data_IF_103651039173
#
_entry.id   IF_103651039173
#
_cell.length_a   1.000
_cell.length_b   1.000
_cell.length_c   1.000
_cell.angle_alpha   90.00
_cell.angle_beta   90.00
_cell.angle_gamma   90.00
#
_symmetry.space_group_name_H-M   'P 1'
#
loop_
_entity.id
_entity.type
_entity.pdbx_description
1 polymer ?
#
# COMPACT_ATOMS: atom_id res chain seq x y z
N UNK A 1 -10.48 26.11 34.62
CA UNK A 1 -10.97 24.84 34.61
C UNK A 1 -10.04 24.68 33.71
N UNK A 2 -8.69 23.97 33.36
CA UNK A 2 -7.61 24.11 32.22
C UNK A 2 -6.58 23.36 32.38
N UNK A 3 -6.61 22.30 33.71
CA UNK A 3 -5.34 21.60 33.46
C UNK A 3 -5.28 20.30 33.66
N UNK A 4 -6.65 19.68 33.19
CA UNK A 4 -6.83 18.07 32.96
C UNK A 4 -6.54 17.43 31.66
N UNK A 5 -6.94 18.08 31.19
CA UNK A 5 -6.09 18.22 29.19
C UNK A 5 -4.66 18.20 28.96
N UNK A 6 -4.08 19.03 29.57
CA UNK A 6 -2.39 18.83 29.36
C UNK A 6 -2.07 17.95 29.91
N UNK A 7 -2.01 17.19 30.92
CA UNK A 7 -1.43 16.42 31.27
C UNK A 7 -2.15 14.81 30.64
N UNK A 8 -3.07 14.66 30.38
CA UNK A 8 -3.17 12.82 29.53
C UNK A 8 -2.41 13.68 28.07
N UNK A 9 -2.67 14.68 27.37
CA UNK A 9 -2.18 15.35 26.30
C UNK A 9 -0.47 14.76 26.59
N UNK A 10 -0.17 15.56 27.02
CA UNK A 10 1.66 15.39 27.52
C UNK A 10 1.74 13.78 27.80
N UNK A 11 1.19 13.14 28.73
CA UNK A 11 1.40 12.03 28.68
C UNK A 11 1.71 10.87 27.42
N UNK A 12 0.41 11.05 26.91
CA UNK A 12 0.47 10.70 25.17
C UNK A 12 1.47 10.56 24.90
N UNK A 13 1.76 12.01 24.84
CA UNK A 13 3.13 12.30 23.36
C UNK A 13 4.15 11.24 24.45
N UNK A 14 4.55 11.37 25.69
CA UNK A 14 5.79 10.71 26.37
C UNK A 14 5.50 8.85 25.59
N UNK A 15 4.30 8.76 26.06
CA UNK A 15 4.35 7.02 25.65
C UNK A 15 4.59 6.81 24.23
N UNK A 16 3.88 7.64 23.19
CA UNK A 16 3.95 7.46 21.94
C UNK A 16 5.85 7.46 21.50
N UNK A 17 6.32 8.67 22.34
CA UNK A 17 8.24 8.81 21.85
C UNK A 17 8.48 7.35 22.42
N UNK A 18 8.64 7.40 23.94
CA UNK A 18 8.87 5.66 24.32
C UNK A 18 8.89 4.50 23.74
N UNK A 19 7.66 4.24 23.23
CA UNK A 19 7.58 3.24 22.39
C UNK A 19 8.00 3.70 21.32
N UNK A 20 7.22 4.40 20.06
CA UNK A 20 8.77 4.46 18.89
C UNK A 20 9.90 3.72 19.09
N UNK A 21 10.33 4.47 20.44
CA UNK A 21 11.61 4.45 20.65
C UNK A 21 12.13 3.07 20.46
N UNK A 22 11.36 2.55 21.57
CA UNK A 22 11.83 0.69 21.25
C UNK A 22 11.17 0.05 20.22
N UNK A 23 10.39 0.27 19.65
CA UNK A 23 9.95 -0.50 17.63
C UNK A 23 11.42 -0.50 17.09
N UNK A 24 12.17 0.84 16.90
CA UNK A 24 13.15 1.44 15.53
C UNK A 24 14.46 0.84 16.71
N UNK A 25 14.65 0.88 17.80
CA UNK A 25 15.93 0.74 18.38
C UNK A 25 16.23 -0.60 19.31
N UNK A 26 15.22 -1.12 19.74
CA UNK A 26 15.57 -2.29 20.72
C UNK A 26 15.97 -3.75 19.99
N UNK A 27 16.63 -4.25 20.91
CA UNK A 27 16.20 -3.93 22.78
C UNK A 27 17.24 -2.33 23.01
N UNK A 28 16.97 -1.98 23.78
CA UNK A 28 17.35 -0.66 24.54
C UNK A 28 16.73 -0.37 25.56
N UNK A 29 17.99 0.13 26.72
CA UNK A 29 17.78 0.26 27.81
C UNK A 29 16.98 1.67 28.30
N UNK A 30 16.32 1.73 29.56
CA UNK A 30 15.94 2.99 29.74
C UNK A 30 16.46 4.05 30.19
N UNK A 31 17.71 3.91 29.64
CA UNK A 31 18.98 4.87 30.01
C UNK A 31 19.01 6.20 28.51
N UNK A 32 19.21 4.71 27.30
CA UNK A 32 19.04 4.93 26.28
C UNK A 32 17.68 6.03 25.61
N UNK A 33 16.47 5.48 26.32
CA UNK A 33 15.37 5.89 25.93
C UNK A 33 15.45 6.90 25.91
N UNK A 34 15.28 7.44 27.43
CA UNK A 34 14.97 8.68 27.98
C UNK A 34 16.45 9.76 27.07
N UNK A 35 17.15 9.14 27.26
CA UNK A 35 18.44 10.03 26.25
C UNK A 35 17.83 10.49 25.03
N UNK A 36 17.11 9.69 23.79
CA UNK A 36 16.82 9.41 22.95
C UNK A 36 15.49 10.72 22.78
N UNK A 37 14.66 10.47 23.48
CA UNK A 37 13.27 10.82 24.13
C UNK A 37 13.89 11.93 24.53
N UNK A 38 14.71 12.72 25.07
CA UNK A 38 15.00 13.85 26.32
C UNK A 38 13.61 13.50 27.42
N UNK A 39 13.08 12.11 27.60
CA UNK A 39 12.40 12.01 28.81
C UNK A 39 13.01 12.01 30.26
N UNK A 40 12.47 12.28 31.14
CA UNK A 40 13.06 11.98 32.30
C UNK A 40 13.14 10.53 32.56
N UNK A 41 14.40 10.14 32.72
CA UNK A 41 14.69 8.74 33.48
C UNK A 41 13.26 7.88 34.28
N UNK A 42 12.81 9.17 35.39
CA UNK A 42 11.94 8.98 35.90
C UNK A 42 10.25 8.51 35.10
N UNK A 43 10.16 8.79 34.42
CA UNK A 43 8.91 8.76 33.14
C UNK A 43 9.14 7.91 32.81
N UNK A 44 10.26 7.57 32.14
CA UNK A 44 10.70 6.67 31.24
C UNK A 44 10.53 5.33 32.15
N UNK A 45 11.04 5.19 33.38
CA UNK A 45 10.97 3.76 34.21
C UNK A 45 9.45 3.29 34.71
N UNK A 46 8.29 4.24 34.90
CA UNK A 46 6.99 4.18 34.33
C UNK A 46 6.57 4.08 33.57
N UNK A 47 7.07 4.61 32.57
CA UNK A 47 6.38 3.79 30.63
C UNK A 47 6.90 2.38 30.89
N UNK A 48 7.85 2.10 30.87
CA UNK A 48 8.55 1.29 30.60
C UNK A 48 7.74 -0.45 31.07
N UNK A 49 7.44 0.54 32.67
CA UNK A 49 6.73 -0.54 33.61
C UNK A 49 5.27 -0.70 33.27
N UNK A 50 4.39 0.01 32.54
CA UNK A 50 2.90 -0.19 31.92
C UNK A 50 3.18 -0.71 31.06
N UNK A 51 4.53 -0.52 29.65
CA UNK A 51 4.71 -1.12 28.67
C UNK A 51 4.67 -3.21 28.89
N UNK A 52 5.87 -3.25 29.94
CA UNK A 52 5.32 -4.34 30.28
C UNK A 52 4.36 -5.21 31.20
N UNK A 53 3.57 -4.67 32.07
CA UNK A 53 2.27 -4.81 32.47
C UNK A 53 1.33 -5.23 31.47
N UNK A 54 1.43 -4.24 30.42
CA UNK A 54 0.33 -4.32 29.73
C UNK A 54 1.02 -5.58 28.35
N UNK A 55 1.74 -6.02 28.83
CA UNK A 55 2.56 -7.12 27.89
C UNK A 55 2.87 -6.50 26.40
N UNK A 56 3.10 -5.35 26.37
CA UNK A 56 3.64 -4.92 24.97
C UNK A 56 5.09 -5.28 24.93
N UNK A 57 6.03 -5.15 25.98
CA UNK A 57 7.28 -5.10 25.70
C UNK A 57 8.06 -5.94 26.70
N UNK A 58 8.70 -6.76 26.26
CA UNK A 58 9.64 -7.65 27.29
C UNK A 58 11.14 -7.35 27.88
N UNK A 59 11.73 -7.66 28.69
CA UNK A 59 12.87 -8.03 29.48
C UNK A 59 13.74 -8.85 28.09
N UNK A 60 14.87 -8.21 27.31
CA UNK A 60 15.54 -9.61 26.72
C UNK A 60 17.14 -9.18 27.29
N UNK A 61 17.67 -9.02 28.49
CA UNK A 61 19.04 -9.31 29.01
C UNK A 61 19.67 -8.06 29.10
N UNK A 62 21.09 -8.08 29.54
CA UNK A 62 22.32 -6.67 30.13
C UNK A 62 22.76 -6.40 28.58
N UNK A 63 23.34 -5.13 28.66
CA UNK A 63 23.92 -4.83 28.08
C UNK A 63 25.36 -5.10 28.36
N UNK A 64 26.39 -5.53 27.82
CA UNK A 64 27.71 -5.77 28.17
C UNK A 64 28.28 -5.05 26.76
N UNK A 65 29.26 -4.42 27.79
CA UNK A 65 30.36 -3.38 26.54
C UNK A 65 30.90 -2.64 27.39
N UNK A 66 30.85 -1.48 28.53
CA UNK A 66 31.44 -0.65 28.88
C UNK A 66 31.78 -0.84 30.87
N UNK A 67 33.09 -0.16 31.38
CA UNK A 67 33.40 -0.11 32.36
C UNK A 67 31.91 0.51 32.92
N UNK A 68 31.32 -0.04 33.60
CA UNK A 68 29.77 0.47 34.64
C UNK A 68 28.38 -0.52 34.25
N UNK A 69 27.99 -0.07 34.91
CA UNK A 69 26.48 -1.13 35.18
C UNK A 69 25.90 -1.07 34.24
N UNK A 70 25.72 -2.60 34.11
CA UNK A 70 24.80 -3.82 33.06
C UNK A 70 23.66 -2.97 33.47
N UNK A 71 23.11 -2.62 31.75
CA UNK A 71 21.42 -2.10 32.12
C UNK A 71 20.98 -3.08 31.74
N UNK A 72 19.53 -3.39 31.97
CA UNK A 72 18.34 -3.90 31.42
C UNK A 72 17.87 -3.28 29.95
N UNK A 73 18.00 -4.23 29.22
CA UNK A 73 17.01 -3.91 27.49
C UNK A 73 15.54 -4.65 27.39
N UNK A 74 15.16 -3.58 26.92
CA UNK A 74 13.77 -3.88 26.56
C UNK A 74 13.52 -4.23 24.72
N UNK A 75 12.40 -4.93 24.40
CA UNK A 75 12.22 -4.80 23.02
C UNK A 75 10.60 -5.17 23.15
N UNK A 76 10.02 -4.92 21.75
CA UNK A 76 8.99 -5.31 21.68
C UNK A 76 8.50 -6.65 21.67
N UNK A 77 7.10 -7.00 22.02
CA UNK A 77 6.70 -8.34 21.89
C UNK A 77 5.99 -8.48 20.57
N UNK A 78 6.40 -8.46 19.53
CA UNK A 78 5.65 -8.61 18.31
C UNK A 78 4.48 -9.19 17.89
N UNK A 79 4.18 -10.30 18.66
CA UNK A 79 2.95 -10.73 18.82
C UNK A 79 1.96 -10.65 19.63
N UNK A 80 2.11 -9.69 20.60
CA UNK A 80 1.00 -9.03 21.29
C UNK A 80 0.12 -8.73 20.89
N UNK A 81 0.17 -8.67 19.70
CA UNK A 81 -1.37 -8.09 18.80
C UNK A 81 -1.15 -8.32 16.94
N UNK A 82 -2.02 -8.54 16.41
CA UNK A 82 -1.99 -8.70 14.94
C UNK A 82 -2.36 -7.64 14.42
N UNK A 83 -2.60 -7.41 12.80
CA UNK A 83 -2.95 -6.97 11.96
C UNK A 83 -3.79 -7.79 10.77
N UNK A 84 -4.48 -7.88 10.14
CA UNK A 84 -4.93 -8.54 8.86
C UNK A 84 -4.65 -7.52 7.94
N UNK A 85 -4.07 -7.72 6.70
CA UNK A 85 -3.68 -7.22 5.14
C UNK A 85 -4.13 -8.05 4.26
N UNK A 86 -5.28 -7.32 3.62
CA UNK A 86 -6.28 -7.90 2.36
C UNK A 86 -5.38 -6.73 1.39
N UNK A 87 -5.15 -8.08 -0.22
CA UNK A 87 -5.66 -6.83 -1.34
C UNK A 87 -6.32 -8.01 -2.00
N UNK A 88 -7.63 -7.27 -2.63
CA UNK A 88 -8.54 -7.43 -3.13
C UNK A 88 -8.28 -7.45 -4.67
N UNK A 89 -7.97 -7.78 -5.34
CA UNK A 89 -8.29 -8.35 -7.00
C UNK A 89 -9.41 -8.30 -7.55
N UNK A 90 -9.52 -8.07 -8.99
CA UNK A 90 -10.55 -8.61 -9.46
C UNK A 90 -10.65 -10.55 -10.12
N UNK A 91 -9.69 -10.73 -9.82
CA UNK A 91 -9.40 -12.26 -9.79
C UNK A 91 -8.76 -13.10 -8.74
N UNK A 92 -8.40 -12.60 -8.14
CA UNK A 92 -7.31 -13.04 -6.96
C UNK A 92 -7.36 -11.84 -5.70
N UNK A 93 -7.85 -12.80 -4.47
CA UNK A 93 -7.60 -12.33 -3.18
C UNK A 93 -6.90 -12.79 -2.57
N UNK A 94 -6.19 -12.33 -1.59
CA UNK A 94 -4.92 -11.83 -0.85
C UNK A 94 -4.64 -11.83 0.49
N UNK A 95 -4.79 -12.52 1.77
CA UNK A 95 -5.11 -12.14 3.33
C UNK A 95 -3.83 -12.75 4.02
N UNK A 96 -3.45 -11.75 4.19
CA UNK A 96 -1.73 -11.98 5.20
C UNK A 96 -1.92 -11.49 6.75
N UNK A 97 -1.87 -12.38 7.76
CA UNK A 97 -1.29 -11.67 9.30
C UNK A 97 -0.40 -10.89 9.35
N UNK A 98 -0.17 -10.26 10.17
CA UNK A 98 0.75 -9.14 10.15
C UNK A 98 0.65 -8.82 12.30
N UNK A 99 2.20 -9.53 12.26
CA UNK A 99 2.53 -8.79 13.87
C UNK A 99 2.65 -7.13 13.78
N UNK A 100 3.01 -6.59 15.16
CA UNK A 100 3.47 -5.59 15.60
C UNK A 100 4.30 -4.79 14.63
N UNK A 101 5.60 -5.92 14.61
CA UNK A 101 6.60 -5.40 13.69
C UNK A 101 6.88 -5.67 13.00
N UNK A 102 5.29 -5.57 11.71
CA UNK A 102 5.50 -5.81 10.27
C UNK A 102 5.47 -7.40 9.07
N UNK A 103 6.22 -8.27 9.99
CA UNK A 103 6.42 -9.30 9.96
C UNK A 103 5.19 -9.95 9.65
N UNK A 104 5.08 -10.71 8.29
CA UNK A 104 4.12 -11.32 7.48
C UNK A 104 4.44 -13.11 8.46
N UNK A 105 3.30 -13.58 9.36
CA UNK A 105 3.02 -14.84 9.91
C UNK A 105 2.48 -15.58 9.00
N UNK A 106 1.45 -15.12 7.84
CA UNK A 106 0.74 -16.20 7.61
C UNK A 106 -0.12 -15.52 6.79
N UNK A 107 -0.10 -16.36 4.91
CA UNK A 107 -0.16 -15.65 4.09
C UNK A 107 -1.76 -17.01 3.43
N UNK A 108 -2.81 -16.14 2.79
CA UNK A 108 -3.19 -17.21 1.94
C UNK A 108 -3.89 -16.57 0.40
N UNK A 109 -4.20 -17.19 -0.17
CA UNK A 109 -4.42 -16.62 -1.57
C UNK A 109 -5.31 -17.48 -2.01
N UNK A 110 -6.32 -16.68 -2.90
CA UNK A 110 -7.77 -17.80 -3.60
C UNK A 110 -7.67 -17.07 -4.54
N UNK A 111 -8.79 -17.47 -5.38
CA UNK A 111 -9.32 -16.66 -6.80
C UNK A 111 -10.70 -16.37 -6.12
N UNK A 112 -10.76 -14.79 -6.59
CA UNK A 112 -12.06 -14.13 -6.26
C UNK A 112 -13.43 -14.36 -6.37
N UNK A 113 -14.33 -14.61 -5.55
CA UNK A 113 -15.48 -15.49 -5.54
C UNK A 113 -15.99 -14.62 -7.07
N UNK A 114 -16.43 -15.28 -7.99
CA UNK A 114 -17.04 -15.17 -9.44
C UNK A 114 -18.29 -13.98 -9.42
N UNK A 115 -18.93 -14.14 -8.76
CA UNK A 115 -20.55 -13.80 -8.00
C UNK A 115 -20.10 -12.31 -7.40
N UNK A 116 -19.46 -11.92 -6.92
CA UNK A 116 -18.61 -10.49 -6.16
C UNK A 116 -19.56 -10.48 -5.08
N UNK A 117 -19.63 -8.68 -4.82
CA UNK A 117 -21.08 -8.40 -3.66
C UNK A 117 -20.53 -8.93 -2.24
N UNK A 118 -21.32 -9.35 -1.51
CA UNK A 118 -21.37 -10.05 0.07
C UNK A 118 -20.59 -11.00 0.07
N UNK A 119 -20.57 -12.21 -1.37
CA UNK A 119 -19.61 -12.86 -1.22
C UNK A 119 -18.48 -12.84 -0.73
N UNK A 120 -17.36 -12.09 -1.95
CA UNK A 120 -16.47 -11.29 -1.03
C UNK A 120 -16.20 -11.04 0.20
N UNK A 121 -16.79 -10.58 0.32
CA UNK A 121 -16.82 -9.93 2.13
C UNK A 121 -16.79 -11.56 2.50
N UNK A 122 -17.68 -12.02 3.20
CA UNK A 122 -17.72 -13.36 3.72
C UNK A 122 -16.15 -14.43 3.90
N UNK A 123 -15.99 -14.18 1.85
CA UNK A 123 -14.19 -15.30 1.73
C UNK A 123 -12.89 -14.15 1.94
N UNK A 124 -13.29 -12.86 2.12
CA UNK A 124 -12.12 -12.32 3.23
C UNK A 124 -12.50 -12.47 4.97
N UNK A 125 -13.41 -12.99 5.29
CA UNK A 125 -13.55 -13.55 6.70
C UNK A 125 -13.28 -15.14 6.50
N UNK A 126 -13.41 -16.22 5.24
CA UNK A 126 -13.16 -17.16 5.61
C UNK A 126 -11.71 -17.35 5.36
N UNK A 127 -10.81 -16.99 4.44
CA UNK A 127 -9.22 -16.99 4.55
C UNK A 127 -8.47 -15.76 5.57
N UNK A 128 -9.15 -15.19 6.19
CA UNK A 128 -8.67 -14.53 7.74
C UNK A 128 -8.17 -15.70 8.40
N UNK A 129 -9.61 -16.65 8.60
CA UNK A 129 -9.65 -17.23 9.73
C UNK A 129 -8.85 -18.66 9.43
N UNK A 130 -8.39 -19.04 8.09
CA UNK A 130 -7.69 -19.63 7.78
C UNK A 130 -6.15 -19.64 7.65
N UNK A 131 -5.72 -18.11 7.55
CA UNK A 131 -4.20 -17.60 7.89
C UNK A 131 -4.23 -17.86 9.14
N UNK A 132 -5.32 -17.24 10.36
CA UNK A 132 -5.08 -17.37 11.78
C UNK A 132 -4.72 -18.57 12.43
N UNK A 133 -5.63 -19.89 11.17
CA UNK A 133 -5.13 -20.80 11.74
C UNK A 133 -3.87 -22.05 11.25
N UNK A 134 -3.47 -20.86 9.88
CA UNK A 134 -1.94 -21.29 9.63
C UNK A 134 -0.97 -20.88 10.62
N UNK A 135 -1.27 -19.44 10.85
CA UNK A 135 -0.03 -19.10 11.79
C UNK A 135 -0.03 -19.31 12.98
N UNK A 136 -1.29 -20.48 13.54
CA UNK A 136 -1.37 -20.76 14.47
C UNK A 136 -1.70 -19.55 15.67
N UNK A 137 -2.19 -18.75 15.29
CA UNK A 137 -2.69 -17.58 16.13
C UNK A 137 -3.64 -17.31 17.24
N UNK A 138 -3.95 -16.67 18.18
CA UNK A 138 -5.12 -16.56 18.85
C UNK A 138 -5.83 -15.37 17.99
N UNK A 139 -6.80 -15.67 17.84
CA UNK A 139 -7.89 -14.83 16.57
C UNK A 139 -8.39 -13.75 17.47
N UNK A 140 -8.13 -13.78 18.95
CA UNK A 140 -8.75 -12.69 19.85
C UNK A 140 -7.60 -11.51 19.48
N UNK A 141 -6.41 -11.95 19.03
CA UNK A 141 -5.64 -10.74 18.94
C UNK A 141 -5.31 -10.48 17.92
N UNK A 142 -6.23 -10.75 16.29
CA UNK A 142 -6.06 -9.99 15.38
C UNK A 142 -7.02 -8.75 15.55
N UNK A 143 -6.44 -7.12 15.36
CA UNK A 143 -7.18 -6.31 15.92
C UNK A 143 -7.99 -5.41 15.09
N UNK A 144 -7.47 -5.66 13.65
CA UNK A 144 -7.76 -4.96 12.60
C UNK A 144 -7.53 -5.59 11.53
N UNK A 145 -8.36 -5.20 9.96
CA UNK A 145 -7.97 -5.22 9.22
C UNK A 145 -8.02 -4.07 8.04
N UNK A 146 -7.14 -3.99 7.56
CA UNK A 146 -6.64 -3.17 6.47
C UNK A 146 -7.24 -4.10 4.64
N UNK A 147 -8.16 -3.22 3.99
CA UNK A 147 -8.76 -3.65 2.40
C UNK A 147 -8.33 -3.00 1.67
N UNK A 148 -6.95 -3.56 0.15
CA UNK A 148 -7.04 -2.94 -0.73
C UNK A 148 -8.11 -3.04 -1.65
N UNK A 149 -8.66 -2.36 -2.21
CA UNK A 149 -9.91 -2.82 -3.07
C UNK A 149 -9.85 -2.15 -4.15
N UNK A 150 -10.18 -2.93 -5.56
CA UNK A 150 -10.36 -1.45 -6.39
C UNK A 150 -11.54 -0.30 -6.09
N UNK A 151 -11.49 0.39 -7.21
CA UNK A 151 -12.08 1.95 -7.57
C UNK A 151 -12.32 2.54 -5.90
N UNK A 152 -13.09 3.34 -5.71
CA UNK A 152 -12.78 4.48 -4.58
C UNK A 152 -13.54 4.49 -3.68
N UNK A 153 -13.24 3.86 -2.32
CA UNK A 153 -13.77 3.68 -1.19
C UNK A 153 -13.74 5.26 -0.60
N UNK A 154 -15.32 5.10 -0.25
CA UNK A 154 -16.21 5.92 0.36
C UNK A 154 -16.03 5.94 2.31
N UNK A 155 -14.98 6.66 2.52
CA UNK A 155 -14.44 6.94 4.29
C UNK A 155 -15.85 6.91 5.09
N UNK A 156 -17.22 7.87 4.58
CA UNK A 156 -18.60 8.22 4.89
C UNK A 156 -18.88 7.11 5.24
N UNK A 157 -19.42 6.58 4.36
CA UNK A 157 -20.23 5.91 4.15
C UNK A 157 -20.01 3.94 3.98
N UNK A 158 -18.67 3.56 3.54
CA UNK A 158 -17.85 2.10 3.38
C UNK A 158 -18.53 1.21 2.30
N UNK A 159 -19.38 2.73 1.56
CA UNK A 159 -19.24 1.84 0.17
C UNK A 159 -17.87 2.08 -0.98
N UNK A 160 -18.14 1.39 -1.67
CA UNK A 160 -16.87 1.03 -2.92
C UNK A 160 -17.74 1.57 -4.47
N UNK A 161 -17.05 2.58 -4.93
CA UNK A 161 -17.49 3.21 -6.11
C UNK A 161 -16.76 2.91 -7.42
N UNK A 162 -17.02 2.82 -8.39
CA UNK A 162 -15.92 2.67 -9.67
C UNK A 162 -15.70 1.56 -9.57
N UNK A 163 -15.59 -0.26 -9.29
CA UNK A 163 -15.20 -1.01 -9.02
C UNK A 163 -15.70 -2.12 -10.07
N UNK A 164 -15.31 -1.59 -10.88
CA UNK A 164 -16.35 -2.63 -12.30
C UNK A 164 -15.84 -4.15 -12.29
N UNK A 165 -14.76 -4.45 -11.72
CA UNK A 165 -13.73 -6.21 -11.66
C UNK A 165 -14.42 -6.73 -10.55
N UNK A 166 -15.84 -6.42 -9.76
CA UNK A 166 -16.40 -6.86 -8.82
C UNK A 166 -17.70 -6.38 -8.31
N UNK A 167 -18.28 -7.86 -8.99
CA UNK A 167 -19.74 -7.25 -9.25
C UNK A 167 -20.29 -7.11 -8.11
N UNK A 168 -21.27 -6.12 -8.15
CA UNK A 168 -22.31 -5.49 -7.12
C UNK A 168 -21.20 -5.26 -5.50
N UNK A 169 -20.10 -4.10 -5.78
CA UNK A 169 -19.57 -4.56 -4.74
C UNK A 169 -19.82 -3.10 -4.32
N UNK A 170 -20.52 -2.33 -5.15
CA UNK A 170 -21.06 -0.81 -5.04
C UNK A 170 -22.42 -1.06 -4.27
N UNK A 171 -23.07 -1.97 -4.23
CA UNK A 171 -24.70 -2.12 -3.55
C UNK A 171 -24.80 -2.08 -2.40
N UNK A 172 -24.19 -2.15 -1.35
CA UNK A 172 -23.87 -2.09 -0.11
C UNK A 172 -22.55 -1.28 0.27
N UNK A 173 -22.74 -1.45 1.83
CA UNK A 173 -21.83 -0.77 3.29
C UNK A 173 -20.56 -1.98 2.92
N UNK A 174 -19.73 -2.07 1.85
CA UNK A 174 -18.69 -3.15 1.86
C UNK A 174 -17.75 -3.07 3.11
N UNK A 175 -17.78 -1.91 3.53
CA UNK A 175 -16.70 -1.94 5.24
C UNK A 175 -17.72 -3.04 6.37
N UNK A 176 -18.88 -2.35 6.35
CA UNK A 176 -19.49 -3.24 7.51
C UNK A 176 -19.97 -4.86 7.34
N UNK A 177 -19.32 -5.15 5.60
CA UNK A 177 -19.91 -6.78 5.58
C UNK A 177 -18.37 -7.20 5.70
N UNK A 178 -17.81 -6.57 5.56
CA UNK A 178 -16.74 -6.92 6.20
C UNK A 178 -15.60 -7.25 7.19
N UNK A 179 -16.26 -5.97 8.16
CA UNK A 179 -16.36 -6.08 9.63
C UNK A 179 -16.99 -6.91 9.92
N UNK A 180 -17.85 -7.46 9.67
CA UNK A 180 -18.88 -8.07 10.20
C UNK A 180 -18.30 -9.85 9.98
N UNK A 181 -17.88 -10.08 8.78
CA UNK A 181 -17.08 -11.53 8.34
C UNK A 181 -15.60 -11.36 9.20
N UNK A 182 -15.20 -10.58 9.37
CA UNK A 182 -13.80 -10.65 9.87
C UNK A 182 -14.14 -10.59 11.42
N UNK A 183 -14.99 -10.06 12.18
CA UNK A 183 -15.13 -9.41 13.55
C UNK A 183 -13.91 -8.35 14.41
N UNK A 184 -13.12 -7.48 12.94
CA UNK A 184 -12.50 -6.56 13.68
C UNK A 184 -12.80 -5.57 12.72
N UNK A 185 -12.06 -4.08 13.35
CA UNK A 185 -12.28 -3.10 12.45
C UNK A 185 -11.48 -3.02 11.38
N UNK A 186 -12.45 -2.12 10.33
CA UNK A 186 -12.30 -2.10 8.77
C UNK A 186 -11.74 -0.88 8.46
N UNK A 187 -10.45 -0.71 7.63
CA UNK A 187 -10.33 -0.20 6.57
C UNK A 187 -10.02 0.10 5.19
N UNK A 188 -10.88 0.72 4.30
CA UNK A 188 -10.95 0.51 3.27
C UNK A 188 -9.78 1.54 2.21
N UNK A 189 -9.07 1.01 1.42
CA UNK A 189 -8.15 1.86 0.70
C UNK A 189 -8.42 1.50 -1.03
N UNK A 190 -8.39 2.77 -1.44
CA UNK A 190 -7.74 1.76 -3.38
C UNK A 190 -6.25 1.09 -3.25
N UNK A 191 -6.71 0.21 -4.36
CA UNK A 191 -5.23 -0.61 -3.72
C UNK A 191 -3.99 -0.35 -4.85
N UNK A 192 -4.44 0.75 -5.65
CA UNK A 192 -3.11 1.78 -6.09
C UNK A 192 -2.40 2.90 -5.51
N UNK A 193 -3.80 3.52 -4.57
CA UNK A 193 -3.23 3.91 -3.07
C UNK A 193 -2.13 3.58 -2.29
N UNK A 194 -2.36 1.81 -2.00
CA UNK A 194 -1.42 1.26 -1.07
C UNK A 194 -0.09 0.82 -1.58
N UNK A 195 -0.15 0.52 -3.24
CA UNK A 195 0.87 0.30 -4.00
C UNK A 195 1.94 1.32 -3.88
N UNK A 196 1.33 2.52 -4.19
CA UNK A 196 2.26 3.63 -3.91
C UNK A 196 2.56 3.69 -2.38
N UNK A 197 2.53 3.52 -1.56
CA UNK A 197 2.52 3.37 -0.16
C UNK A 197 3.38 2.04 0.38
N UNK A 198 3.18 1.07 -0.01
CA UNK A 198 3.87 0.12 0.19
C UNK A 198 5.59 0.05 -0.96
N UNK A 199 5.29 0.51 -1.93
CA UNK A 199 6.55 1.16 -2.57
C UNK A 199 7.57 2.27 -1.62
N UNK A 200 7.30 3.31 -1.91
CA UNK A 200 7.50 4.08 -0.32
C UNK A 200 8.05 3.92 0.66
N UNK A 201 7.29 2.25 1.15
CA UNK A 201 7.80 1.79 2.54
C UNK A 201 9.02 1.12 2.57
N UNK A 202 8.54 0.22 1.79
CA UNK A 202 9.84 -0.87 1.23
C UNK A 202 10.69 -1.06 -0.28
N UNK A 203 10.06 -0.51 -1.44
CA UNK A 203 10.16 -0.39 -2.53
C UNK A 203 11.24 0.98 -3.41
N UNK A 204 10.77 0.96 -4.47
CA UNK A 204 11.49 2.07 -5.44
C UNK A 204 11.58 3.87 -4.64
N UNK A 205 10.30 3.90 -3.79
CA UNK A 205 9.98 5.07 -3.56
C UNK A 205 10.72 5.16 -2.09
N UNK A 206 11.41 4.40 -1.35
CA UNK A 206 12.09 4.59 -0.30
C UNK A 206 12.82 5.97 0.27
N UNK A 207 12.47 6.44 1.43
CA UNK A 207 12.89 8.20 1.28
C UNK A 207 12.53 9.07 0.30
N UNK A 208 11.83 9.06 -0.30
CA UNK A 208 11.23 9.89 -1.88
C UNK A 208 9.76 10.28 -1.01
N UNK A 209 9.61 11.62 -0.69
CA UNK A 209 8.57 12.46 -0.38
C UNK A 209 7.50 12.94 -1.76
N UNK A 210 8.19 12.86 -2.66
CA UNK A 210 7.36 13.34 -3.92
C UNK A 210 7.36 12.44 -5.09
N UNK A 211 6.68 11.14 -4.83
CA UNK A 211 6.33 10.01 -5.50
C UNK A 211 4.97 9.76 -6.88
N UNK A 212 4.93 8.97 -8.02
CA UNK A 212 3.54 8.39 -8.67
C UNK A 212 4.16 7.04 -8.44
N UNK A 213 2.83 6.08 -8.63
CA UNK A 213 2.95 4.74 -8.90
C UNK A 213 1.97 4.89 -10.00
N UNK A 214 2.02 4.88 -11.04
CA UNK A 214 1.00 3.96 -11.80
C UNK A 214 1.08 2.60 -12.29
N UNK A 215 -0.05 1.59 -11.94
CA UNK A 215 -0.58 0.62 -12.40
C UNK A 215 -1.02 0.79 -13.75
N UNK A 216 -0.79 -0.45 -15.00
CA UNK A 216 -1.07 -0.86 -15.88
C UNK A 216 -1.03 -2.30 -16.17
N UNK A 217 -2.21 -2.59 -16.66
CA UNK A 217 -2.71 -4.27 -16.90
C UNK A 217 -4.16 -4.64 -17.01
N UNK A 218 -5.36 -4.53 -16.45
CA UNK A 218 -6.10 -5.08 -16.51
C UNK A 218 -6.83 -3.15 -16.83
N UNK A 219 -6.95 -2.30 -16.11
CA UNK A 219 -7.11 -1.30 -16.30
C UNK A 219 -5.60 -0.49 -16.03
N UNK A 220 -6.00 0.96 -15.92
CA UNK A 220 -4.91 2.01 -15.39
C UNK A 220 -5.39 3.00 -13.97
N UNK A 221 -4.67 2.96 -13.01
CA UNK A 221 -4.98 3.75 -11.90
C UNK A 221 -3.41 4.23 -11.66
N UNK A 222 -3.38 5.47 -10.82
CA UNK A 222 -1.96 5.96 -10.13
C UNK A 222 -2.28 6.33 -8.33
N UNK A 223 -1.48 5.66 -7.63
CA UNK A 223 -1.07 6.72 -6.47
C UNK A 223 -0.11 7.70 -6.18
N UNK A 224 -0.38 8.34 -5.44
CA UNK A 224 0.13 9.99 -5.72
C UNK A 224 0.70 10.62 -3.98
N UNK A 225 1.74 10.15 -4.11
CA UNK A 225 2.29 10.53 -2.46
C UNK A 225 3.04 12.68 -3.02
N UNK A 226 2.94 13.17 -1.91
CA UNK A 226 2.99 14.45 -1.87
C UNK A 226 3.63 15.18 -0.59
N UNK A 227 4.39 15.92 -0.51
CA UNK A 227 5.76 15.71 0.95
C UNK A 227 4.88 14.51 1.91
N UNK A 228 5.26 13.45 1.32
CA UNK A 228 5.44 12.44 2.09
C UNK A 228 3.91 11.54 2.53
N UNK A 229 3.27 12.70 2.07
CA UNK A 229 1.49 12.25 2.39
C UNK A 229 0.99 11.74 1.25
N UNK A 230 0.13 10.48 1.41
CA UNK A 230 -0.74 10.42 0.13
C UNK A 230 -1.86 10.99 -0.17
N UNK A 231 -2.12 11.70 -1.33
CA UNK A 231 -3.10 12.42 -1.87
C UNK A 231 -4.35 11.46 -2.45
N UNK A 232 -5.42 11.81 -1.35
CA UNK A 232 -6.57 11.32 -2.15
C UNK A 232 -7.71 12.02 -2.74
N UNK A 233 -7.38 13.35 -2.65
CA UNK A 233 -8.10 14.60 -3.35
C UNK A 233 -9.52 14.81 -2.45
N UNK A 234 -10.21 14.97 -2.54
CA UNK A 234 -11.72 15.78 -1.45
C UNK A 234 -12.98 14.40 -2.10
N UNK A 235 -12.67 14.20 -3.27
CA UNK A 235 -13.93 12.88 -3.70
C UNK A 235 -13.16 11.38 -3.39
N UNK A 236 -12.05 11.16 -2.91
CA UNK A 236 -10.95 9.56 -3.21
C UNK A 236 -10.56 9.83 -4.74
N UNK A 237 -10.97 10.28 -5.69
CA UNK A 237 -10.37 10.00 -6.87
C UNK A 237 -9.18 10.66 -7.66
N UNK A 238 -8.22 11.19 -6.76
CA UNK A 238 -7.09 11.08 -7.46
C UNK A 238 -6.64 10.28 -7.44
N UNK A 239 -5.53 10.40 -8.98
CA UNK A 239 -4.85 9.05 -9.06
C UNK A 239 -6.08 8.46 -9.94
N UNK A 240 -7.07 8.74 -10.77
CA UNK A 240 -8.14 8.02 -11.34
C UNK A 240 -7.50 8.32 -12.59
N UNK A 241 -6.10 8.57 -13.21
CA UNK A 241 -5.62 8.52 -14.54
C UNK A 241 -6.18 7.73 -15.81
N UNK A 242 -6.99 6.89 -15.28
CA UNK A 242 -8.00 6.40 -16.95
C UNK A 242 -8.75 7.19 -17.04
N UNK A 243 -9.44 8.33 -16.58
CA UNK A 243 -10.27 9.21 -17.08
C UNK A 243 -9.48 11.07 -18.00
N UNK A 244 -8.15 10.54 -17.76
CA UNK A 244 -7.24 11.69 -18.54
C UNK A 244 -8.17 11.99 -19.87
N UNK A 245 -8.22 13.27 -20.38
CA UNK A 245 -8.89 13.69 -21.53
C UNK A 245 -8.00 13.49 -22.57
N UNK A 246 -7.24 12.14 -23.02
CA UNK A 246 -6.39 11.61 -24.23
C UNK A 246 -6.55 10.83 -24.39
N UNK A 247 -6.20 10.21 -25.74
CA UNK A 247 -5.47 8.66 -26.18
C UNK A 247 -7.29 8.69 -26.73
N UNK A 248 -8.73 8.47 -26.16
CA UNK A 248 -9.68 8.40 -27.08
C UNK A 248 -10.46 9.68 -26.91
N UNK A 249 -11.47 9.81 -27.67
CA UNK A 249 -12.64 11.09 -27.35
C UNK A 249 -13.29 10.53 -25.72
N UNK A 250 -12.73 12.11 -25.04
CA UNK A 250 -13.39 11.93 -23.13
C UNK A 250 -15.28 12.04 -23.51
N UNK A 251 -15.82 12.82 -24.49
CA UNK A 251 -17.07 12.41 -24.41
C UNK A 251 -18.12 11.34 -24.80
N UNK A 252 -17.57 10.65 -25.39
CA UNK A 252 -18.37 9.47 -25.86
C UNK A 252 -18.38 8.41 -24.42
N UNK A 253 -19.54 7.63 -24.46
CA UNK A 253 -20.31 7.08 -23.42
C UNK A 253 -19.42 5.90 -23.05
N UNK A 254 -18.26 5.61 -23.48
CA UNK A 254 -17.60 4.36 -22.90
C UNK A 254 -16.45 5.16 -22.54
N UNK A 255 -16.23 6.26 -22.77
CA UNK A 255 -14.52 7.32 -22.29
C UNK A 255 -15.31 7.89 -20.97
N UNK A 256 -16.98 8.25 -20.81
CA UNK A 256 -17.41 7.90 -19.35
C UNK A 256 -17.66 7.11 -18.83
N UNK A 257 -17.12 5.72 -18.73
CA UNK A 257 -17.93 4.64 -18.04
C UNK A 257 -16.63 4.02 -18.03
N UNK A 258 -15.36 4.20 -18.73
CA UNK A 258 -13.99 3.48 -18.33
C UNK A 258 -13.13 3.90 -18.45
N UNK A 259 -13.13 5.48 -18.91
CA UNK A 259 -11.89 6.97 -18.71
C UNK A 259 -11.53 6.42 -20.31
N UNK A 260 -11.55 7.56 -20.80
CA UNK A 260 -10.25 7.85 -22.66
C UNK A 260 -9.24 6.71 -22.68
N UNK A 261 -8.05 7.86 -21.54
CA UNK A 261 -6.96 7.34 -21.14
C UNK A 261 -6.73 5.48 -21.29
N UNK A 262 -7.51 5.05 -20.29
CA UNK A 262 -7.77 3.78 -20.23
C UNK A 262 -8.21 2.46 -21.16
N UNK A 263 -9.43 3.32 -22.07
CA UNK A 263 -9.32 2.83 -23.62
C UNK A 263 -8.48 2.28 -24.55
N UNK A 264 -7.47 2.98 -24.49
CA UNK A 264 -6.54 2.97 -24.96
C UNK A 264 -4.75 2.09 -24.79
N UNK A 265 -5.02 2.44 -23.28
CA UNK A 265 -3.64 1.99 -22.88
C UNK A 265 -3.61 0.84 -22.12
N UNK A 266 -4.86 0.13 -21.74
CA UNK A 266 -5.04 -1.17 -20.67
C UNK A 266 -5.24 -1.95 -21.96
N UNK A 267 -5.05 -3.49 -21.06
CA UNK A 267 -5.44 -4.58 -21.76
C UNK A 267 -6.47 -5.11 -22.68
N UNK A 268 -7.83 -4.43 -22.78
CA UNK A 268 -8.79 -4.06 -24.03
C UNK A 268 -8.26 -3.09 -25.13
N UNK A 269 -7.33 -2.29 -24.43
CA UNK A 269 -7.13 -1.06 -25.87
C UNK A 269 -5.97 -1.70 -26.77
N UNK A 270 -4.71 -2.13 -26.01
CA UNK A 270 -3.99 -3.02 -26.93
C UNK A 270 -4.80 -4.06 -27.49
N UNK A 271 -5.43 -5.15 -27.17
CA UNK A 271 -6.01 -6.10 -28.10
C UNK A 271 -6.56 -5.73 -29.11
N UNK A 272 -7.22 -4.51 -28.85
CA UNK A 272 -8.54 -4.05 -29.90
C UNK A 272 -7.72 -3.08 -30.99
N UNK A 273 -6.62 -2.55 -30.78
CA UNK A 273 -5.38 -1.89 -31.30
C UNK A 273 -4.45 -2.78 -31.93
N UNK A 274 -4.32 -3.73 -31.43
CA UNK A 274 -3.30 -5.12 -32.37
C UNK A 274 -4.12 -5.50 -33.61
N UNK A 275 -5.67 -5.98 -32.89
CA UNK A 275 -6.40 -6.41 -33.83
C UNK A 275 -6.83 -6.04 -35.03
N UNK A 276 -6.96 -4.51 -34.97
CA UNK A 276 -7.33 -3.85 -36.14
C UNK A 276 -6.06 -3.74 -37.30
N UNK A 277 -4.61 -3.27 -36.16
CA UNK A 277 -3.50 -3.27 -37.08
C UNK A 277 -2.84 -4.74 -37.62
N UNK A 278 -3.55 -6.17 -37.86
CA UNK A 278 -2.96 -6.99 -37.80
C UNK A 278 -3.85 -8.12 -38.29
N UNK A 279 -4.98 -8.33 -38.17
CA UNK A 279 -6.43 -8.46 -38.17
C UNK A 279 -6.17 -10.31 -37.00
N UNK A 280 -5.14 -10.24 -36.53
CA UNK A 280 -5.25 -10.96 -35.69
C UNK A 280 -5.93 -11.07 -34.00
N UNK A 281 -6.31 -12.10 -33.41
CA UNK A 281 -6.81 -11.73 -32.28
C UNK A 281 -5.84 -12.44 -30.93
N UNK A 282 -4.92 -11.64 -30.31
CA UNK A 282 -3.97 -12.05 -29.53
C UNK A 282 -4.01 -11.64 -28.17
N UNK A 283 -3.76 -12.54 -26.64
CA UNK A 283 -3.64 -11.54 -25.82
C UNK A 283 -2.24 -11.29 -25.35
N UNK A 284 -2.15 -9.98 -24.65
CA UNK A 284 -1.08 -9.31 -24.44
C UNK A 284 0.11 -9.81 -24.37
N UNK A 285 0.42 -10.52 -23.56
CA UNK A 285 1.28 -11.48 -23.34
C UNK A 285 1.73 -11.81 -25.03
N UNK A 286 1.18 -12.59 -25.43
CA UNK A 286 1.55 -13.10 -27.01
C UNK A 286 1.78 -12.10 -28.18
N UNK A 287 1.37 -10.49 -27.37
CA UNK A 287 1.92 -9.09 -27.93
C UNK A 287 2.78 -8.95 -27.71
N UNK A 288 3.54 -8.72 -26.93
CA UNK A 288 5.12 -8.73 -26.19
C UNK A 288 5.65 -9.74 -26.87
N UNK A 289 5.05 -11.03 -26.94
CA UNK A 289 6.22 -11.82 -27.45
C UNK A 289 6.33 -11.45 -29.19
N UNK A 290 5.78 -11.68 -29.92
CA UNK A 290 4.78 -11.23 -31.08
C UNK A 290 6.21 -9.93 -31.40
N UNK A 291 5.89 -8.99 -30.50
CA UNK A 291 6.75 -7.63 -31.16
C UNK A 291 8.56 -8.02 -31.06
N UNK A 292 8.49 -9.07 -30.12
CA UNK A 292 10.19 -9.50 -29.65
C UNK A 292 10.64 -10.15 -31.23
N UNK A 293 10.14 -10.91 -31.50
CA UNK A 293 9.58 -11.74 -32.78
C UNK A 293 10.09 -11.15 -34.61
N UNK A 294 9.57 -9.54 -33.75
CA UNK A 294 10.17 -8.61 -35.22
C UNK A 294 8.44 -8.60 -35.58
N UNK A 295 7.57 -8.92 -35.07
CA UNK A 295 5.96 -8.28 -35.67
C UNK A 295 6.13 -6.48 -35.81
N UNK A 296 5.72 -5.79 -36.92
CA UNK A 296 5.87 -4.81 -36.39
C UNK A 296 4.62 -3.95 -36.44
N UNK A 297 3.12 -4.72 -36.63
CA UNK A 297 2.03 -4.31 -35.82
C UNK A 297 2.17 -4.40 -34.04
N UNK A 298 2.24 -5.27 -33.81
CA UNK A 298 2.72 -5.08 -31.87
C UNK A 298 3.77 -4.39 -31.80
N UNK A 299 4.71 -3.87 -32.48
CA UNK A 299 5.72 -3.10 -31.61
C UNK A 299 4.87 -1.61 -31.90
N UNK A 300 4.37 -1.32 -33.39
CA UNK A 300 3.55 0.23 -32.99
C UNK A 300 2.86 0.19 -32.25
N UNK A 301 1.86 -1.10 -32.12
CA UNK A 301 1.21 -0.86 -30.66
C UNK A 301 1.57 -0.69 -29.29
N UNK A 302 2.66 -1.51 -28.69
CA UNK A 302 3.52 -1.24 -27.67
C UNK A 302 4.03 0.52 -27.32
N UNK A 303 4.68 0.85 -28.57
CA UNK A 303 5.39 2.29 -28.83
C UNK A 303 4.15 3.26 -28.67
N UNK A 304 3.22 2.80 -28.79
CA UNK A 304 1.97 3.46 -28.72
C UNK A 304 1.34 3.39 -27.58
N UNK A 305 1.43 2.47 -26.69
CA UNK A 305 0.94 2.62 -25.60
C UNK A 305 2.29 3.28 -24.65
N UNK A 306 3.37 3.24 -24.64
CA UNK A 306 4.69 3.87 -24.31
C UNK A 306 4.30 5.60 -24.24
N UNK A 307 3.97 5.64 -25.79
CA UNK A 307 3.60 7.17 -25.91
C UNK A 307 2.51 8.28 -25.14
N UNK A 308 1.41 6.85 -24.96
CA UNK A 308 0.56 7.14 -24.19
C UNK A 308 0.46 7.76 -22.28
N UNK A 309 1.47 6.78 -22.35
CA UNK A 309 2.20 6.74 -20.75
C UNK A 309 3.03 7.91 -20.19
N UNK A 310 4.09 8.05 -21.59
CA UNK A 310 5.26 9.47 -21.21
C UNK A 310 3.78 10.84 -21.38
N UNK A 311 3.10 10.66 -21.53
CA UNK A 311 1.70 11.99 -21.74
C UNK A 311 1.12 11.94 -20.34
N UNK A 312 0.97 10.52 -19.73
CA UNK A 312 0.57 10.78 -18.26
C UNK A 312 1.36 11.08 -17.49
N UNK A 313 2.89 10.57 -17.35
CA UNK A 313 4.00 10.96 -16.87
C UNK A 313 4.47 12.73 -16.95
N UNK A 314 4.15 13.16 -17.96
CA UNK A 314 4.25 14.30 -18.48
C UNK A 314 3.36 15.05 -17.42
N UNK A 315 2.30 14.89 -17.63
CA UNK A 315 0.83 15.62 -16.99
C UNK A 315 1.30 15.59 -15.28
N UNK A 316 1.28 14.24 -14.91
CA UNK A 316 2.00 14.29 -13.50
C UNK A 316 2.93 15.17 -13.00
N UNK A 317 4.23 14.91 -13.80
CA UNK A 317 4.98 16.58 -13.68
C UNK A 317 5.13 17.58 -13.77
N UNK A 318 3.93 17.83 -14.41
CA UNK A 318 3.51 19.02 -14.83
C UNK A 318 2.79 19.47 -13.39
N UNK A 319 2.05 18.65 -12.68
CA UNK A 319 1.14 18.93 -11.64
C UNK A 319 1.58 18.73 -10.30
N UNK A 320 2.15 18.06 -10.40
CA UNK A 320 2.77 17.35 -8.92
C UNK A 320 4.62 17.27 -8.61
N UNK A 321 5.19 17.38 -9.94
CA UNK A 321 6.60 17.06 -9.68
C UNK A 321 7.40 16.22 -8.89
N UNK A 322 7.12 14.99 -9.59
CA UNK A 322 7.31 13.83 -8.18
C UNK A 322 8.81 13.50 -9.24
N UNK A 323 9.63 13.08 -8.02
CA UNK A 323 10.95 12.84 -8.16
C UNK A 323 11.03 11.67 -8.95
N UNK A 324 10.11 10.52 -8.98
CA UNK A 324 9.90 8.93 -9.51
C UNK A 324 8.51 8.93 -9.61
N UNK A 325 8.78 8.31 -11.17
CA UNK A 325 7.25 8.04 -11.40
C UNK A 325 7.64 5.88 -11.07
N UNK A 326 7.05 5.63 -10.56
CA UNK A 326 6.99 3.99 -10.35
C UNK A 326 5.68 3.19 -11.49
N UNK A 327 6.42 2.38 -12.58
CA UNK A 327 5.57 1.72 -13.23
C UNK A 327 5.51 0.40 -12.89
N UNK A 328 4.06 0.07 -12.32
CA UNK A 328 3.42 -1.70 -11.56
C UNK A 328 2.61 -1.88 -12.94
N UNK A 329 2.12 -3.25 -12.31
CA UNK A 329 0.91 -4.07 -12.96
C UNK A 329 1.64 -4.57 -13.86
N UNK A 330 0.86 -5.39 -14.33
CA UNK A 330 1.31 -6.75 -15.75
C UNK A 330 1.82 -6.02 -17.00
N UNK A 331 2.04 -4.64 -17.16
CA UNK A 331 2.10 -4.50 -18.45
C UNK A 331 3.37 -3.09 -18.61
N UNK A 332 2.62 -2.69 -17.13
CA UNK A 332 3.76 -1.47 -16.77
C UNK A 332 4.69 -1.24 -16.55
N UNK A 333 4.96 -2.33 -15.62
CA UNK A 333 6.55 -3.23 -15.30
C UNK A 333 6.74 -3.91 -16.30
N UNK A 334 6.85 -3.95 -17.32
CA UNK A 334 7.72 -4.64 -18.54
C UNK A 334 8.84 -3.29 -18.72
N UNK A 335 10.12 -4.05 -18.85
CA UNK A 335 11.39 -3.43 -19.36
C UNK A 335 11.13 -2.28 -20.70
N UNK A 336 10.67 -3.20 -21.75
CA UNK A 336 9.87 -2.88 -22.94
C UNK A 336 9.27 -1.35 -22.31
N UNK A 337 8.58 -1.60 -21.85
CA UNK A 337 7.33 -0.13 -21.63
C UNK A 337 8.10 1.06 -20.83
N UNK A 338 8.65 0.57 -20.17
CA UNK A 338 9.61 1.63 -19.21
C UNK A 338 10.46 2.11 -20.15
N UNK A 339 11.47 1.47 -21.05
CA UNK A 339 12.54 1.94 -21.68
C UNK A 339 11.91 3.05 -23.23
N UNK A 340 10.52 2.35 -23.31
CA UNK A 340 9.91 3.05 -24.50
C UNK A 340 9.51 4.11 -23.84
N UNK A 341 8.84 4.14 -22.38
CA UNK A 341 7.68 5.55 -22.01
C UNK A 341 9.05 6.72 -21.74
N UNK A 342 10.42 6.24 -21.09
CA UNK A 342 11.45 6.76 -21.18
C UNK A 342 12.25 7.76 -22.28
N UNK A 343 12.13 7.12 -23.45
CA UNK A 343 12.83 7.64 -24.55
C UNK A 343 11.54 8.60 -25.44
N UNK A 344 10.02 8.30 -24.78
CA UNK A 344 9.18 9.51 -25.76
C UNK A 344 9.08 10.38 -24.56
N UNK A 345 9.38 10.06 -23.03
CA UNK A 345 9.45 11.27 -22.28
C UNK A 345 10.19 12.13 -22.54
N UNK A 346 11.68 12.35 -23.36
CA UNK A 346 12.55 12.49 -23.19
C UNK A 346 12.55 13.91 -23.98
N UNK A 347 11.24 13.77 -25.18
CA UNK A 347 10.96 14.06 -26.51
C UNK A 347 9.65 15.03 -26.26
N UNK A 348 9.01 14.93 -24.94
CA UNK A 348 7.61 15.66 -24.65
C UNK A 348 7.73 16.40 -23.50
N UNK A 349 8.85 16.27 -22.64
CA UNK A 349 8.29 16.50 -21.10
C UNK A 349 9.87 17.28 -20.85
N UNK A 350 10.15 18.57 -20.56
CA UNK A 350 12.08 18.91 -20.86
C UNK A 350 12.57 19.18 -19.24
N UNK A 351 11.36 18.52 -18.31
CA UNK A 351 11.86 18.70 -16.73
C UNK A 351 12.17 17.47 -16.40
N UNK A 352 13.42 16.86 -15.57
CA UNK A 352 13.88 15.65 -15.25
C UNK A 352 12.90 14.85 -14.22
N UNK A 353 11.99 13.63 -14.44
CA UNK A 353 11.46 12.62 -14.32
C UNK A 353 11.77 11.10 -13.98
N UNK A 354 12.29 10.85 -13.02
CA UNK A 354 12.69 9.23 -13.29
C UNK A 354 11.40 8.38 -13.41
N UNK A 355 11.60 7.53 -14.38
CA UNK A 355 10.49 6.29 -14.61
C UNK A 355 11.41 4.81 -14.33
N UNK A 356 11.08 4.26 -13.36
CA UNK A 356 11.62 3.07 -12.81
C UNK A 356 10.13 2.26 -12.59
N UNK A 357 10.89 0.59 -12.65
CA UNK A 357 10.06 -0.67 -12.48
C UNK A 357 9.87 -0.35 -10.88
N UNK A 358 8.45 -1.17 -10.50
CA UNK A 358 7.64 -1.50 -9.13
C UNK A 358 8.86 -2.88 -8.70
N UNK A 359 9.55 -2.44 -7.69
CA UNK A 359 10.33 -3.13 -6.56
C UNK A 359 9.59 -4.47 -6.00
N UNK A 360 8.40 -4.50 -5.92
CA UNK A 360 7.28 -4.95 -4.99
C UNK A 360 6.58 -6.13 -5.91
N UNK A 361 6.13 -5.58 -7.12
CA UNK A 361 5.41 -6.49 -8.07
C UNK A 361 3.81 -6.49 -7.31
N UNK A 362 3.50 -7.63 -7.47
CA UNK A 362 2.56 -7.71 -6.95
C UNK A 362 1.84 -8.10 -5.20
N UNK A 363 2.96 -7.62 -4.87
CA UNK A 363 3.14 -7.39 -3.07
C UNK A 363 3.06 -5.83 -2.66
N UNK A 364 3.15 -5.16 -4.05
CA UNK A 364 2.75 -3.60 -3.49
C UNK A 364 1.91 -2.90 -2.48
N UNK A 365 0.47 -3.45 -3.45
CA UNK A 365 -0.73 -3.16 -2.70
C UNK A 365 -0.82 -3.75 -0.89
N UNK A 366 -0.22 -5.26 -1.35
CA UNK A 366 -0.60 -5.81 0.29
C UNK A 366 0.72 -4.99 1.00
N UNK A 367 1.86 -4.82 0.93
CA UNK A 367 2.81 -4.00 1.25
C UNK A 367 2.31 -2.60 1.97
N UNK A 368 1.49 -2.10 1.09
CA UNK A 368 0.84 -0.85 1.38
C UNK A 368 -0.32 -1.06 2.83
N UNK A 369 -1.01 -2.01 2.77
CA UNK A 369 -2.19 -2.04 3.44
C UNK A 369 -1.28 -2.58 4.76
N UNK A 370 -0.47 -3.26 4.82
CA UNK A 370 0.38 -3.23 6.22
C UNK A 370 1.41 -1.84 6.55
N UNK A 371 1.49 -1.23 5.55
CA UNK A 371 2.19 0.16 6.47
C UNK A 371 1.13 0.88 7.09
N UNK A 372 0.01 1.22 6.40
CA UNK A 372 -0.90 1.85 6.59
C UNK A 372 -1.56 1.41 7.84
N UNK A 373 -2.12 0.15 8.06
CA UNK A 373 -2.66 -0.73 9.23
C UNK A 373 -1.55 -0.90 10.23
N UNK A 374 -0.03 -0.94 10.10
CA UNK A 374 0.97 -0.46 11.35
C UNK A 374 0.58 0.73 12.05
N UNK A 375 0.42 1.44 10.91
CA UNK A 375 0.45 3.21 11.38
C UNK A 375 -0.63 3.35 12.41
N UNK A 376 -1.61 2.85 11.86
CA UNK A 376 -3.00 2.80 12.44
C UNK A 376 -2.93 2.22 14.17
N UNK A 377 -2.76 1.12 13.91
CA UNK A 377 -2.39 -0.03 15.09
C UNK A 377 -1.90 0.51 16.06
N UNK A 378 -0.68 1.18 15.75
CA UNK A 378 0.22 1.39 16.73
C UNK A 378 0.09 2.87 17.62
N UNK A 379 -0.86 3.69 16.57
CA UNK A 379 -1.41 4.54 17.24
C UNK A 379 -2.60 4.38 17.95
N UNK A 380 -3.82 3.13 17.56
CA UNK A 380 -4.49 2.93 18.32
C UNK A 380 -3.98 2.17 19.77
N UNK A 381 -3.02 1.69 19.98
CA UNK A 381 -2.26 0.72 20.88
C UNK A 381 -1.72 1.80 21.98
N UNK A 382 -1.05 2.58 21.34
CA UNK A 382 0.04 3.42 21.74
C UNK A 382 -0.02 4.79 22.08
N UNK A 383 -1.32 5.32 21.91
CA UNK A 383 -1.57 6.73 22.01
C UNK A 383 -0.80 7.66 21.18
N UNK A 384 -0.36 7.04 19.77
CA UNK A 384 0.26 8.13 19.32
C UNK A 384 -0.49 9.03 18.45
N UNK A 385 -1.52 9.01 18.73
CA UNK A 385 -2.71 10.54 17.92
C UNK A 385 -2.04 11.69 18.46
N UNK A 386 -0.91 12.18 18.61
CA UNK A 386 -0.83 13.51 18.84
C UNK A 386 -0.58 14.29 17.34
N UNK A 387 -1.18 15.71 16.88
CA UNK A 387 -1.54 15.96 15.77
C UNK A 387 0.13 16.43 15.35
N UNK A 388 0.57 15.94 14.30
CA UNK A 388 1.75 16.41 13.10
C UNK A 388 2.86 15.04 14.14
N UNK A 389 2.64 14.02 14.67
CA UNK A 389 3.30 13.04 14.93
C UNK A 389 3.98 12.06 13.65
N UNK A 390 4.72 12.19 12.96
CA UNK A 390 4.69 11.07 11.44
C UNK A 390 5.10 10.19 12.52
N UNK A 391 4.01 8.96 12.19
CA UNK A 391 4.51 7.25 12.52
C UNK A 391 5.69 6.96 11.68
N UNK A 392 6.63 6.83 12.52
CA UNK A 392 7.68 6.28 11.74
C UNK A 392 8.05 4.50 11.60
N UNK A 393 7.20 4.17 10.51
CA UNK A 393 7.12 2.55 10.36
C UNK A 393 8.53 2.19 10.85
N UNK A 394 8.48 0.63 11.27
CA UNK A 394 9.80 0.12 11.90
C UNK A 394 10.56 -0.18 10.45
N UNK A 395 11.36 0.15 10.45
CA UNK A 395 12.72 -0.40 9.31
C UNK A 395 12.14 -2.11 9.69
N UNK A 396 12.19 -2.07 8.18
CA UNK A 396 11.93 -3.49 7.34
C UNK A 396 12.86 -4.51 7.72
N UNK A 397 12.63 -5.46 8.21
CA UNK A 397 13.53 -6.32 8.49
C UNK A 397 13.82 -7.39 6.93
N UNK A 398 14.94 -8.12 7.08
CA UNK A 398 15.30 -8.70 6.00
C UNK A 398 13.96 -9.72 5.93
N UNK A 399 13.25 -9.84 4.88
CA UNK A 399 12.17 -11.19 4.80
C UNK A 399 10.95 -10.60 4.91
N UNK A 400 10.78 -9.42 5.88
CA UNK A 400 9.22 -9.03 5.91
C UNK A 400 7.83 -9.23 4.69
N UNK A 401 8.69 -9.44 3.41
CA UNK A 401 7.78 -9.50 2.49
C UNK A 401 8.45 -10.66 1.84
N UNK A 402 8.27 -11.43 0.74
CA UNK A 402 9.13 -12.48 -0.28
C UNK A 402 9.07 -11.64 -1.17
N UNK A 403 10.45 -11.68 -1.49
CA UNK A 403 10.82 -11.07 -3.15
C UNK A 403 9.89 -11.75 -4.11
N UNK A 404 9.09 -10.73 -4.81
CA UNK A 404 8.48 -11.31 -6.02
C UNK A 404 9.13 -12.42 -6.92
N UNK A 405 8.81 -13.43 -6.50
CA UNK A 405 9.02 -14.89 -7.10
C UNK A 405 8.88 -13.96 -8.93
N UNK A 406 9.84 -14.48 -9.54
CA UNK A 406 10.00 -14.38 -10.60
C UNK A 406 8.90 -14.57 -12.05
#
# INVERSE_FOLDING_TARGET
MEPILSHSFSRQVSMSLAMQTIIHCGPISRASISKQTGLSKQTVSELVRIFEEEGWVRETGRTSGHVGRTATTYELIPDSAFMAAVDLGGTKLRVAIVDLAGSVIAEVVAPTHPDGGRLVADQIGELLQAAVLEGKIDRTRVRQTVVGCPGVPDQTTGHVRFAPNIAGIDSFDFRTAVSQATGTQVLLENDVNLAVLGEQWLGAGQGIDHLAFIALGTGIGAGLIVNGALVRGASGTAGELGYLPFGADPFEAESLRVGAFERVTATHGIRAAYFGASGKALEVPEIFTAAAEGDLAAKEVLDGVARQLARAVATLGAVISPEVVILGGSIGARPEIISATEAELARCFPFPVRVVPSLLGNHAALSGAVAIGLTELHTALFALSAPGALVTLPIPRPGLIPRAAE
#
